data_IF_734563159242
#
_entry.id   IF_734563159242
#
_cell.length_a   1.000
_cell.length_b   1.000
_cell.length_c   1.000
_cell.angle_alpha   90.00
_cell.angle_beta   90.00
_cell.angle_gamma   90.00
#
_symmetry.space_group_name_H-M   'P 1'
#
loop_
_entity.id
_entity.type
_entity.pdbx_description
1 polymer ?
#
# COMPACT_ATOMS: atom_id res chain seq x y z
N UNK A 1 -10.74 -13.19 0.61
CA UNK A 1 -10.46 -12.33 -0.13
C UNK A 1 -9.86 -11.34 0.92
N UNK A 2 -8.62 -10.86 0.86
CA UNK A 2 -8.31 -9.53 1.85
C UNK A 2 -7.82 -8.29 0.75
N UNK A 3 -7.95 -7.33 2.17
CA UNK A 3 -7.94 -5.97 1.38
C UNK A 3 -6.78 -5.19 1.56
N UNK A 4 -7.20 -4.70 1.26
CA UNK A 4 -5.27 -3.06 1.14
C UNK A 4 -5.96 -1.36 0.93
N UNK A 5 -5.34 -1.36 1.18
CA UNK A 5 -5.49 0.85 1.13
C UNK A 5 -4.58 1.04 -0.64
N UNK A 6 -5.46 1.06 -1.59
CA UNK A 6 -4.89 1.39 -2.57
C UNK A 6 -5.11 2.62 -3.56
N UNK A 7 -4.13 3.43 -4.28
CA UNK A 7 -4.94 4.39 -4.99
C UNK A 7 -4.11 4.22 -6.43
N UNK A 8 -5.33 4.96 -7.38
CA UNK A 8 -5.35 4.82 -8.81
C UNK A 8 -4.78 5.94 -9.22
N UNK A 9 -4.67 7.33 -8.35
CA UNK A 9 -4.24 8.71 -9.20
C UNK A 9 -3.31 9.34 -7.14
N UNK A 10 -2.81 10.12 -7.93
CA UNK A 10 -2.12 10.67 -6.79
C UNK A 10 -3.04 11.92 -6.11
N UNK A 11 -3.18 12.39 -4.82
CA UNK A 11 -3.87 13.29 -4.27
C UNK A 11 -3.81 13.86 -2.76
N UNK A 12 -4.90 14.01 -2.31
CA UNK A 12 -5.35 14.44 -1.37
C UNK A 12 -6.11 12.99 -0.17
N UNK A 13 -6.04 12.69 0.63
CA UNK A 13 -6.46 11.34 1.17
C UNK A 13 -8.17 10.69 0.98
N UNK A 14 -8.59 11.35 -0.01
CA UNK A 14 -9.91 11.05 -0.70
C UNK A 14 -9.34 9.85 -2.00
N UNK A 15 -8.11 9.77 -2.39
CA UNK A 15 -7.60 8.70 -3.10
C UNK A 15 -7.48 7.74 -3.03
N UNK A 16 -7.63 7.11 -1.31
CA UNK A 16 -6.82 6.30 -0.40
C UNK A 16 -8.47 5.41 -0.48
N UNK A 17 -8.33 4.35 -1.67
CA UNK A 17 -9.39 3.04 -1.52
C UNK A 17 -9.43 1.88 -0.93
N UNK A 18 -10.07 1.42 -0.04
CA UNK A 18 -10.19 0.21 1.00
C UNK A 18 -10.96 -0.99 -0.48
N UNK A 19 -10.04 -1.68 -1.21
CA UNK A 19 -10.48 -2.50 -1.90
C UNK A 19 -9.88 -3.80 -2.26
N UNK A 20 -10.57 -4.71 -2.27
CA UNK A 20 -9.94 -6.56 -2.20
C UNK A 20 -8.63 -6.37 -3.19
N UNK A 21 -7.71 -7.39 -2.65
CA UNK A 21 -6.44 -6.94 -3.37
C UNK A 21 -6.08 -8.44 -3.38
N UNK A 22 -5.24 -8.68 -4.74
CA UNK A 22 -4.49 -10.11 -4.84
C UNK A 22 -3.04 -9.99 -4.38
N UNK A 23 -3.01 -11.08 -3.38
CA UNK A 23 -1.09 -10.83 -3.13
C UNK A 23 -0.55 -12.12 -3.61
N UNK A 24 -0.91 -13.00 -3.99
CA UNK A 24 -0.36 -14.61 -4.58
C UNK A 24 0.58 -15.03 -3.92
N UNK A 25 1.32 -15.86 -3.99
CA UNK A 25 2.62 -16.11 -3.40
C UNK A 25 3.89 -15.62 -3.63
N UNK A 26 4.22 -16.11 -2.42
CA UNK A 26 5.52 -15.25 -2.39
C UNK A 26 6.72 -15.88 -3.36
N UNK A 27 7.48 -14.35 -3.64
CA UNK A 27 8.85 -15.12 -4.88
C UNK A 27 9.67 -15.81 -4.20
N UNK A 28 11.06 -16.17 -4.78
CA UNK A 28 12.10 -16.71 -3.96
C UNK A 28 12.93 -15.45 -3.02
N UNK A 29 13.03 -15.60 -1.96
CA UNK A 29 13.71 -15.12 -1.23
C UNK A 29 12.45 -13.86 -0.45
N UNK A 30 11.16 -13.99 -0.74
CA UNK A 30 10.03 -13.10 0.18
C UNK A 30 9.45 -13.99 1.23
N UNK A 31 8.62 -13.52 2.04
CA UNK A 31 7.45 -13.82 2.88
C UNK A 31 5.99 -13.64 2.96
N UNK A 32 5.56 -14.36 2.98
CA UNK A 32 3.61 -14.18 2.63
C UNK A 32 3.48 -13.27 4.61
N UNK A 33 3.10 -12.09 4.66
CA UNK A 33 3.07 -12.29 6.11
C UNK A 33 1.66 -11.40 6.14
N UNK A 34 0.78 -12.19 7.41
CA UNK A 34 -0.46 -11.64 7.96
C UNK A 34 -0.26 -10.28 8.91
N UNK A 35 -0.80 -9.56 8.27
CA UNK A 35 -0.48 -7.86 9.62
C UNK A 35 -1.51 -7.88 10.54
N UNK A 36 -0.96 -7.76 11.56
CA UNK A 36 -2.00 -7.58 12.90
C UNK A 36 -1.82 -6.08 13.25
N UNK A 37 -0.75 -5.24 13.03
CA UNK A 37 -0.36 -3.97 12.94
C UNK A 37 -0.10 -3.26 11.55
N UNK A 38 -0.46 -2.18 11.47
CA UNK A 38 0.06 -1.31 10.33
C UNK A 38 0.52 -0.18 10.93
N UNK A 39 2.12 0.29 10.66
CA UNK A 39 2.88 1.36 10.85
C UNK A 39 2.28 2.67 10.06
N UNK A 40 2.19 3.93 10.56
CA UNK A 40 1.71 4.46 9.96
C UNK A 40 2.82 6.24 10.07
N UNK A 41 3.32 6.36 8.41
CA UNK A 41 4.54 7.38 8.63
C UNK A 41 4.35 8.08 7.66
N UNK A 42 4.96 9.17 8.04
CA UNK A 42 4.78 10.95 7.09
C UNK A 42 5.04 10.60 5.45
N UNK A 43 5.95 9.45 5.76
CA UNK A 43 6.25 9.22 3.58
C UNK A 43 4.70 8.53 2.77
N UNK A 44 4.14 7.91 3.91
CA UNK A 44 2.72 7.45 2.99
C UNK A 44 2.08 8.41 2.51
N UNK A 45 2.36 9.88 2.63
CA UNK A 45 1.87 11.03 2.66
C UNK A 45 2.39 11.22 1.13
N UNK A 46 4.15 11.34 1.12
CA UNK A 46 4.63 11.54 0.42
C UNK A 46 4.72 10.80 -1.22
N UNK A 47 4.60 9.27 -0.75
CA UNK A 47 3.82 8.40 -1.64
C UNK A 47 2.51 9.04 -2.56
N UNK A 48 1.65 8.89 -1.48
CA UNK A 48 0.17 9.17 -2.01
C UNK A 48 0.08 10.31 -2.82
N UNK A 49 0.89 11.57 -2.55
CA UNK A 49 0.60 13.09 -3.11
C UNK A 49 1.87 13.08 -4.16
N UNK A 50 2.40 12.28 -4.92
CA UNK A 50 3.29 11.61 -6.27
C UNK A 50 3.89 12.55 -5.40
N UNK A 51 4.71 13.43 -4.12
CA UNK A 51 6.52 13.64 -4.51
C UNK A 51 7.34 12.71 -4.55
N UNK A 52 6.65 11.44 -4.25
CA UNK A 52 7.96 10.56 -4.55
C UNK A 52 6.99 9.48 -5.40
N UNK A 53 7.73 9.60 -6.23
CA UNK A 53 7.11 8.57 -7.94
C UNK A 53 6.69 7.28 -7.17
N UNK A 54 5.39 6.86 -8.01
CA UNK A 54 5.06 5.33 -7.56
C UNK A 54 4.53 5.07 -9.03
N UNK A 55 4.57 4.01 -9.92
CA UNK A 55 3.83 3.24 -10.58
C UNK A 55 2.09 3.28 -10.19
N UNK A 56 1.37 3.72 -11.04
CA UNK A 56 -0.17 3.35 -10.29
C UNK A 56 -0.63 2.01 -11.23
N UNK A 57 -1.66 1.31 -10.68
CA UNK A 57 -2.53 1.80 -9.44
C UNK A 57 -1.36 0.88 -7.98
N UNK A 58 -1.09 1.40 -7.08
CA UNK A 58 -0.17 1.86 -6.00
C UNK A 58 -0.91 1.54 -4.61
N UNK A 59 -0.10 0.47 -3.74
CA UNK A 59 -0.47 0.19 -2.61
C UNK A 59 0.61 0.87 -1.57
N UNK A 60 0.22 1.51 -0.57
CA UNK A 60 1.00 2.50 0.40
C UNK A 60 1.35 1.54 1.36
N UNK A 61 2.58 2.01 2.35
CA UNK A 61 2.60 1.51 3.41
C UNK A 61 4.30 1.08 3.38
N UNK A 62 4.59 1.02 4.62
CA UNK A 62 7.06 -0.06 4.75
C UNK A 62 6.70 -0.74 5.79
N UNK A 63 5.86 -0.76 7.04
CA UNK A 63 6.12 -1.05 8.19
C UNK A 63 4.66 -1.74 8.55
N UNK A 64 4.94 -2.73 8.98
CA UNK A 64 3.76 -3.41 9.61
C UNK A 64 4.08 -4.39 10.50
N UNK A 65 3.27 -5.46 11.68
CA UNK A 65 3.58 -6.90 12.12
C UNK A 65 2.67 -7.74 11.97
#
# INVERSE_FOLDING_TARGET
MIHGIRIHQHGGPEVLKYEPVDVGHPGRGEVRVRHTAIGLNFIDVYDRTGLYPMALPASLGREAA
#
